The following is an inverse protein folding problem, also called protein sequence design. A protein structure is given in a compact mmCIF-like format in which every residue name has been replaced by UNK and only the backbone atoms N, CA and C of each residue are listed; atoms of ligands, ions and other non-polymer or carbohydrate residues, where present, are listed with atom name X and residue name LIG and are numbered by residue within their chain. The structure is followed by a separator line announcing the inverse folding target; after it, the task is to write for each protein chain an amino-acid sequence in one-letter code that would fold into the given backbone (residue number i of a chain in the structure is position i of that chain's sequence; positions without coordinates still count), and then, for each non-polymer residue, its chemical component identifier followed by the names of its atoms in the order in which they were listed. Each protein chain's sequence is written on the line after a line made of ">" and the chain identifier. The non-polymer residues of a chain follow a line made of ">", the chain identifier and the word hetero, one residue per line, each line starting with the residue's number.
data_IF_380063878237
#
_entry.id   IF_380063878237
#
_cell.length_a   1.000
_cell.length_b   1.000
_cell.length_c   1.000
_cell.angle_alpha   90.00
_cell.angle_beta   90.00
_cell.angle_gamma   90.00
#
_symmetry.space_group_name_H-M   'P 1'
#
loop_
_entity.id
_entity.type
_entity.pdbx_description
1 polymer ?
#
# COMPACT_ATOMS: atom_id res chain seq x y z
N UNK A 1 -1.45 -14.79 4.40
CA UNK A 1 -2.78 -13.29 3.96
C UNK A 1 -2.41 -13.88 2.60
N UNK A 2 -3.80 -14.31 1.94
CA UNK A 2 -4.07 -14.43 0.62
C UNK A 2 -4.88 -13.75 0.21
N UNK A 3 -3.85 -12.79 0.12
CA UNK A 3 -4.24 -11.29 -0.65
C UNK A 3 -5.09 -11.06 -2.06
N UNK A 4 -6.24 -10.84 -2.07
CA UNK A 4 -6.41 -10.85 -3.57
C UNK A 4 -5.27 -10.33 -4.68
N UNK A 5 -5.62 -10.62 -5.95
CA UNK A 5 -4.91 -10.30 -6.94
C UNK A 5 -5.34 -8.82 -7.07
N UNK A 6 -5.41 -8.01 -6.02
CA UNK A 6 -5.98 -6.26 -6.51
C UNK A 6 -5.71 -5.65 -8.05
N UNK A 7 -4.77 -6.00 -8.50
CA UNK A 7 -3.89 -5.56 -9.90
C UNK A 7 -5.18 -6.23 -10.91
N UNK A 8 -5.78 -7.14 -10.52
CA UNK A 8 -6.50 -7.84 -11.53
C UNK A 8 -7.94 -6.79 -11.08
N UNK A 9 -8.57 -6.66 -12.63
CA UNK A 9 -9.69 -6.20 -12.67
C UNK A 9 -11.04 -6.89 -12.09
N UNK A 10 -10.76 -8.71 -11.90
CA UNK A 10 -11.41 -9.58 -11.31
C UNK A 10 -11.79 -9.73 -9.64
N UNK A 11 -10.40 -9.28 -9.04
CA UNK A 11 -10.49 -8.78 -7.87
C UNK A 11 -11.93 -8.02 -7.56
N UNK A 12 -11.93 -6.92 -7.83
CA UNK A 12 -13.24 -5.83 -7.77
C UNK A 12 -14.60 -6.64 -7.66
N UNK A 13 -14.80 -7.47 -8.77
CA UNK A 13 -16.15 -8.31 -8.10
C UNK A 13 -16.48 -8.33 -7.17
N UNK A 14 -15.60 -8.89 -6.30
CA UNK A 14 -16.17 -9.43 -4.86
C UNK A 14 -15.24 -8.33 -3.94
N UNK A 15 -15.26 -7.12 -4.50
CA UNK A 15 -14.61 -6.14 -3.24
C UNK A 15 -16.13 -6.18 -1.87
N UNK A 16 -17.30 -6.29 -1.98
CA UNK A 16 -18.20 -6.26 -1.02
C UNK A 16 -17.66 -7.62 -0.09
N UNK A 17 -16.98 -8.62 -0.55
CA UNK A 17 -16.19 -9.47 0.76
C UNK A 17 -14.89 -9.93 1.27
N UNK A 18 -14.17 -8.38 0.85
CA UNK A 18 -13.13 -8.02 1.45
C UNK A 18 -13.42 -7.22 2.35
N UNK A 19 -12.36 -7.92 3.04
CA UNK A 19 -11.75 -7.40 4.54
C UNK A 19 -11.64 -5.98 4.48
N UNK A 20 -12.12 -5.45 6.07
CA UNK A 20 -11.89 -3.60 5.89
C UNK A 20 -9.88 -3.36 5.45
N UNK A 21 -9.58 -4.21 5.90
CA UNK A 21 -7.95 -4.07 5.68
C UNK A 21 -7.64 -3.91 4.22
N UNK A 22 -8.43 -5.03 3.55
CA UNK A 22 -7.47 -5.26 2.15
C UNK A 22 -8.43 -3.59 1.52
N UNK A 23 -9.58 -3.47 1.73
CA UNK A 23 -9.89 -2.28 0.91
C UNK A 23 -9.75 -1.04 1.44
N UNK A 24 -9.02 -0.89 2.80
CA UNK A 24 -8.34 0.14 3.26
C UNK A 24 -6.83 0.16 2.54
N UNK A 25 -6.05 -0.66 2.26
CA UNK A 25 -4.88 -0.99 1.59
C UNK A 25 -5.26 -0.67 0.01
N UNK A 26 -5.92 -1.00 -0.55
CA UNK A 26 -6.56 -0.96 -2.11
C UNK A 26 -6.96 1.04 -2.04
N UNK A 27 -7.42 1.56 -0.90
CA UNK A 27 -7.54 3.02 -1.19
C UNK A 27 -6.39 3.63 -0.82
N UNK A 28 -5.65 3.24 -0.28
CA UNK A 28 -3.46 4.02 0.31
C UNK A 28 -2.81 3.61 -1.01
N UNK A 29 -3.00 2.29 -1.24
CA UNK A 29 -1.76 2.38 -2.60
C UNK A 29 -2.16 3.01 -4.13
N UNK A 30 -3.47 3.36 -4.33
CA UNK A 30 -3.97 3.86 -5.05
C UNK A 30 -3.78 6.03 -4.89
N UNK A 31 -3.26 6.16 -3.87
CA UNK A 31 -3.06 7.46 -3.22
C UNK A 31 -1.83 8.12 -4.20
N UNK A 32 -1.91 8.70 -4.51
CA UNK A 32 -0.98 9.55 -5.44
C UNK A 32 0.31 10.19 -4.98
N UNK A 33 0.40 10.69 -3.60
CA UNK A 33 0.97 11.22 -2.55
C UNK A 33 2.11 9.54 -2.01
N UNK A 34 1.01 8.61 -1.26
CA UNK A 34 1.79 7.54 -1.03
C UNK A 34 2.52 6.91 -2.18
N UNK A 35 2.11 7.03 -3.46
CA UNK A 35 2.69 6.37 -4.75
C UNK A 35 4.11 7.04 -4.90
N UNK A 36 4.41 8.42 -4.58
CA UNK A 36 5.27 9.22 -4.77
C UNK A 36 6.67 8.62 -3.53
N UNK A 37 5.76 8.83 -2.23
CA UNK A 37 6.77 8.73 -1.12
C UNK A 37 7.23 7.13 -1.03
N UNK A 38 6.43 6.07 -1.57
CA UNK A 38 6.65 4.70 -1.69
C UNK A 38 8.30 4.58 -2.83
N UNK A 39 7.73 5.61 -3.69
CA UNK A 39 9.27 5.33 -4.93
C UNK A 39 9.96 5.81 -4.94
N UNK A 40 10.02 6.74 -3.84
CA UNK A 40 11.32 7.86 -3.11
C UNK A 40 12.15 6.59 -2.22
N UNK A 41 11.30 5.72 -1.07
CA UNK A 41 11.91 4.70 -0.90
C UNK A 41 13.01 3.44 -1.24
N UNK A 42 13.06 3.67 -2.71
CA UNK A 42 13.49 2.48 -3.35
C UNK A 42 14.73 3.47 -3.93
N UNK A 43 15.13 4.66 -3.78
CA UNK A 43 16.61 5.47 -3.94
C UNK A 43 16.92 5.94 -3.32
N UNK A 44 16.63 6.20 -1.87
CA UNK A 44 17.14 6.75 -0.56
C UNK A 44 17.02 5.81 0.79
N UNK A 45 18.55 5.58 1.20
CA UNK A 45 18.70 4.97 2.47
C UNK A 45 18.34 5.55 4.17
N UNK A 46 17.57 5.11 4.55
CA UNK A 46 17.88 5.10 5.97
C UNK A 46 16.41 6.63 6.39
N UNK A 47 17.24 7.49 5.74
CA UNK A 47 15.97 8.81 6.20
C UNK A 47 14.42 8.68 5.17
N UNK A 48 14.43 8.54 4.78
CA UNK A 48 13.45 8.61 3.66
C UNK A 48 11.68 7.45 4.05
N UNK A 49 13.12 6.08 4.72
CA UNK A 49 12.52 5.09 5.46
C UNK A 49 11.19 5.62 6.77
N UNK A 50 12.06 6.63 7.45
CA UNK A 50 11.92 6.85 8.72
C UNK A 50 10.54 7.54 8.78
N UNK A 51 10.47 9.17 7.75
CA UNK A 51 9.36 9.70 7.56
C UNK A 51 8.15 8.85 6.70
N UNK A 52 8.25 8.08 5.62
CA UNK A 52 7.83 7.32 5.27
C UNK A 52 6.38 6.51 6.16
N UNK A 53 7.44 5.86 7.21
CA UNK A 53 6.52 5.14 8.60
C UNK A 53 6.02 6.04 9.58
N UNK A 54 6.49 7.53 9.46
CA UNK A 54 5.88 8.47 10.38
C UNK A 54 4.43 8.55 9.95
N UNK A 55 4.53 9.09 8.42
CA UNK A 55 3.43 9.58 7.62
C UNK A 55 2.66 8.86 7.49
N UNK A 56 2.85 6.96 7.20
CA UNK A 56 1.65 6.46 6.87
C UNK A 56 1.80 5.50 7.74
N UNK A 57 2.31 5.03 8.51
CA UNK A 57 2.34 3.80 9.40
C UNK A 57 2.34 2.99 9.39
N UNK A 58 3.01 2.43 7.92
CA UNK A 58 3.58 1.40 7.57
C UNK A 58 5.01 1.32 7.79
N UNK A 59 5.04 -0.57 7.78
CA UNK A 59 6.36 -1.07 7.96
C UNK A 59 6.08 -2.28 7.09
N UNK A 60 6.97 -2.75 6.11
CA UNK A 60 7.38 -3.82 4.82
C UNK A 60 8.46 -4.17 5.51
N UNK A 61 8.35 -5.96 5.66
CA UNK A 61 9.16 -6.80 5.68
C UNK A 61 10.47 -6.70 4.67
N UNK A 62 11.25 -6.35 4.93
CA UNK A 62 13.08 -6.48 3.81
C UNK A 62 13.13 -8.08 3.70
#
# INVERSE_FOLDING_TARGET
>A
MSGADWRSERAYHDIRKAEADDIAWEWLRRDREYQADFKALGSKQSSATDHFRRKWGLTFRG
#
